data_IF_717375547757
#
_entry.id   IF_717375547757
#
_cell.length_a   1.000
_cell.length_b   1.000
_cell.length_c   1.000
_cell.angle_alpha   90.00
_cell.angle_beta   90.00
_cell.angle_gamma   90.00
#
_symmetry.space_group_name_H-M   'P 1'
#
loop_
_entity.id
_entity.type
_entity.pdbx_description
1 polymer ?
#
# COMPACT_ATOMS: atom_id res chain seq x y z
N UNK A 1 7.97 10.03 -1.50
CA UNK A 1 7.34 9.15 -1.02
C UNK A 1 5.96 8.93 -1.90
N UNK A 2 5.37 7.83 -2.38
CA UNK A 2 4.63 6.97 -3.52
C UNK A 2 2.95 6.31 -2.59
N UNK A 3 2.13 6.88 -3.15
CA UNK A 3 0.71 6.69 -2.31
C UNK A 3 0.04 5.60 -3.62
N UNK A 4 -0.46 4.04 -2.83
CA UNK A 4 -1.34 3.49 -4.19
C UNK A 4 -2.38 2.78 -3.90
N UNK A 5 -3.49 2.55 -4.04
CA UNK A 5 -4.47 1.78 -3.66
C UNK A 5 -4.19 0.24 -4.04
N UNK A 6 -4.14 -0.57 -2.90
CA UNK A 6 -3.99 -2.50 -3.27
C UNK A 6 -5.22 -2.31 -4.12
N UNK A 7 -6.59 -1.94 -4.31
CA UNK A 7 -7.14 -2.65 -4.94
C UNK A 7 -7.42 -2.15 -6.24
N UNK A 8 -6.69 -0.62 -6.69
CA UNK A 8 -6.89 -0.14 -7.46
C UNK A 8 -5.45 -0.36 -8.72
N UNK A 9 -4.44 -0.89 -7.73
CA UNK A 9 -2.89 -1.29 -8.16
C UNK A 9 -2.90 -2.36 -8.75
N UNK A 10 -2.30 -2.99 -10.10
CA UNK A 10 -2.14 -4.41 -10.24
C UNK A 10 -0.39 -4.14 -10.19
N UNK A 11 -0.02 -5.86 -10.37
CA UNK A 11 1.22 -6.23 -10.12
C UNK A 11 2.19 -5.24 -10.87
N UNK A 12 1.84 -5.15 -12.42
CA UNK A 12 2.80 -4.06 -13.17
C UNK A 12 2.85 -3.00 -12.51
N UNK A 13 1.52 -1.95 -11.88
CA UNK A 13 1.67 -0.87 -11.41
C UNK A 13 2.09 -0.79 -10.13
N UNK A 14 2.29 -2.20 -9.15
CA UNK A 14 3.29 -1.82 -8.26
C UNK A 14 4.73 -2.15 -8.59
N UNK A 15 4.84 -2.60 -9.90
CA UNK A 15 6.48 -3.26 -9.91
C UNK A 15 6.95 -2.62 -10.84
N UNK A 16 6.71 -2.88 -12.11
CA UNK A 16 7.00 -2.98 -13.32
C UNK A 16 6.17 -2.98 -15.17
N UNK A 17 5.90 -2.42 -15.93
CA UNK A 17 5.02 -2.92 -17.10
C UNK A 17 6.25 -2.80 -18.15
N UNK A 18 6.12 -3.87 -19.54
CA UNK A 18 6.52 -3.64 -20.75
C UNK A 18 5.88 -3.35 -21.54
N UNK A 19 5.93 -2.20 -22.14
CA UNK A 19 5.31 -1.09 -23.03
C UNK A 19 6.18 -1.44 -24.61
N UNK A 20 4.94 -0.87 -25.14
CA UNK A 20 5.77 -1.02 -26.80
C UNK A 20 5.70 0.77 -27.40
N UNK A 21 6.99 1.40 -27.65
CA UNK A 21 7.14 2.54 -27.71
C UNK A 21 6.59 2.45 -29.04
N UNK A 22 5.27 3.52 -29.74
CA UNK A 22 5.15 3.17 -31.00
C UNK A 22 5.98 4.42 -31.54
N UNK A 23 6.87 5.32 -31.34
CA UNK A 23 7.84 6.03 -32.01
C UNK A 23 8.67 5.07 -32.74
N UNK A 24 9.56 4.21 -31.42
CA UNK A 24 10.87 3.58 -32.00
C UNK A 24 10.62 1.92 -32.26
N UNK A 25 9.33 1.65 -32.09
CA UNK A 25 8.40 0.41 -32.14
C UNK A 25 9.42 -0.83 -31.31
N UNK A 26 9.99 -0.10 -30.06
CA UNK A 26 11.02 -1.57 -29.39
C UNK A 26 10.12 -1.46 -28.00
N UNK A 27 10.74 -2.35 -27.40
CA UNK A 27 9.89 -2.67 -26.20
C UNK A 27 10.61 -1.80 -25.15
N UNK A 28 9.62 -1.06 -24.01
CA UNK A 28 10.66 -0.43 -23.28
C UNK A 28 10.34 -0.52 -21.53
N UNK A 29 10.72 -0.32 -20.67
CA UNK A 29 10.30 -0.91 -19.56
C UNK A 29 9.39 0.56 -18.94
N UNK A 30 8.41 0.31 -18.03
CA UNK A 30 7.92 1.32 -17.42
C UNK A 30 8.09 0.89 -15.80
N UNK A 31 8.57 1.92 -14.57
CA UNK A 31 8.60 1.87 -13.84
C UNK A 31 7.15 1.79 -12.76
N UNK A 32 6.86 1.02 -12.26
CA UNK A 32 5.86 0.66 -11.10
C UNK A 32 6.37 1.89 -9.64
N UNK A 33 4.71 1.90 -8.81
CA UNK A 33 4.97 2.22 -7.65
C UNK A 33 6.48 2.32 -6.41
N UNK A 34 6.95 0.93 -6.70
CA UNK A 34 7.52 0.21 -5.88
C UNK A 34 9.36 1.03 -6.45
N UNK A 35 9.63 0.91 -7.51
CA UNK A 35 10.47 1.26 -7.99
C UNK A 35 10.69 2.77 -8.19
N UNK A 36 9.52 3.43 -8.53
CA UNK A 36 9.60 4.87 -8.54
C UNK A 36 9.60 5.61 -7.18
N UNK A 37 9.52 5.10 -5.68
CA UNK A 37 9.90 4.90 -4.75
C UNK A 37 11.16 4.39 -4.13
N UNK A 38 12.38 4.30 -4.75
CA UNK A 38 13.35 3.41 -4.60
C UNK A 38 14.32 4.37 -3.22
N UNK A 39 14.67 4.03 -2.24
CA UNK A 39 15.21 4.72 -0.98
C UNK A 39 13.97 5.61 -0.38
N UNK A 40 13.10 5.19 -0.54
CA UNK A 40 12.00 6.14 -0.37
C UNK A 40 10.57 5.40 0.53
N UNK A 41 9.46 5.65 0.87
CA UNK A 41 8.33 5.33 0.98
C UNK A 41 7.28 4.94 0.33
N UNK A 42 6.47 3.81 0.32
CA UNK A 42 5.46 3.23 -0.29
C UNK A 42 4.81 3.23 0.44
N UNK A 43 3.62 3.87 0.18
CA UNK A 43 2.12 3.60 1.04
C UNK A 43 1.14 3.13 0.49
N UNK A 44 0.59 1.58 0.82
CA UNK A 44 0.05 1.09 0.62
C UNK A 44 -1.40 0.92 1.09
N UNK A 45 -2.85 1.48 0.64
CA UNK A 45 -3.63 1.34 1.30
C UNK A 45 -4.79 0.17 0.43
N UNK A 46 -5.41 -0.58 1.56
CA UNK A 46 -6.37 -1.49 1.68
C UNK A 46 -5.54 -2.87 0.93
N UNK A 47 -4.42 -2.83 1.29
CA UNK A 47 -3.68 -3.76 1.46
C UNK A 47 -4.18 -5.38 1.30
N UNK A 48 -5.29 -5.73 1.98
CA UNK A 48 -5.83 -6.81 2.49
C UNK A 48 -7.05 -6.93 1.03
N UNK A 49 -7.14 -6.14 -0.10
CA UNK A 49 -7.90 -6.07 -1.21
C UNK A 49 -7.19 -6.43 -2.49
N UNK A 50 -5.70 -6.76 -2.25
CA UNK A 50 -5.08 -7.37 -3.65
C UNK A 50 -5.04 -8.75 -3.63
N UNK A 51 -5.08 -8.57 -4.97
CA UNK A 51 -4.95 -10.24 -5.32
C UNK A 51 -3.91 -10.90 -5.45
N UNK A 52 -3.78 -12.15 -5.22
CA UNK A 52 -3.03 -13.20 -4.81
C UNK A 52 -1.74 -13.04 -5.71
N UNK A 53 -1.49 -12.56 -7.02
CA UNK A 53 -0.63 -12.39 -8.05
C UNK A 53 0.21 -11.13 -7.73
N UNK A 54 -0.70 -9.98 -7.30
CA UNK A 54 0.28 -8.88 -6.78
C UNK A 54 0.94 -8.89 -6.01
N UNK A 55 0.08 -9.40 -4.55
CA UNK A 55 1.35 -9.84 -3.66
C UNK A 55 2.43 -10.52 -3.28
N UNK A 56 2.23 -11.64 -4.50
CA UNK A 56 3.52 -12.31 -4.88
C UNK A 56 4.86 -11.34 -5.84
N UNK A 57 4.63 -10.56 -6.29
CA UNK A 57 5.45 -9.33 -6.51
C UNK A 57 5.70 -8.67 -6.08
N UNK A 58 4.51 -8.24 -4.44
CA UNK A 58 5.25 -7.32 -3.85
C UNK A 58 6.34 -8.50 -2.81
N UNK A 59 5.74 -9.28 -2.59
CA UNK A 59 6.94 -10.49 -1.94
C UNK A 59 7.99 -10.61 -1.72
N UNK A 60 7.93 -10.86 -3.61
CA UNK A 60 9.90 -10.34 -4.41
C UNK A 60 10.44 -9.14 -4.17
N UNK A 61 9.94 -7.84 -4.07
CA UNK A 61 9.89 -6.62 -4.12
C UNK A 61 11.02 -6.53 -2.50
N UNK A 62 9.85 -6.72 -1.22
CA UNK A 62 10.08 -6.64 -0.24
C UNK A 62 11.61 -7.99 0.08
N UNK A 63 11.40 -9.08 -0.30
CA UNK A 63 12.17 -9.87 0.05
C UNK A 63 14.00 -9.42 -0.36
N UNK A 64 14.04 -9.30 -1.91
CA UNK A 64 15.15 -9.04 -2.39
C UNK A 64 15.57 -8.29 -2.56
N UNK A 65 14.85 -6.94 -2.39
CA UNK A 65 14.95 -5.48 -2.50
C UNK A 65 15.07 -4.96 -4.10
N UNK A 66 14.86 -6.07 -5.11
CA UNK A 66 14.69 -6.04 -6.62
C UNK A 66 14.06 -6.34 -6.86
N UNK A 67 13.36 -6.22 -7.92
CA UNK A 67 12.15 -6.67 -9.16
C UNK A 67 12.83 -6.90 -10.13
N UNK A 68 12.47 -8.57 -10.76
CA UNK A 68 13.60 -8.90 -12.08
C UNK A 68 12.05 -9.21 -13.00
N UNK A 69 12.23 -8.20 -14.57
CA UNK A 69 11.58 -8.60 -14.94
C UNK A 69 12.03 -9.45 -16.35
N UNK A 70 11.50 -10.52 -17.07
CA UNK A 70 11.47 -11.40 -18.14
C UNK A 70 10.54 -11.12 -19.16
N UNK A 71 10.74 -10.45 -19.85
CA UNK A 71 8.99 -10.50 -20.88
C UNK A 71 9.66 -9.59 -22.42
N UNK A 72 9.05 -10.25 -22.70
CA UNK A 72 9.41 -9.18 -24.57
C UNK A 72 10.92 -9.37 -24.71
N UNK A 73 11.57 -10.05 -24.72
CA UNK A 73 13.11 -10.34 -25.02
C UNK A 73 13.93 -9.22 -24.25
N UNK A 74 13.13 -8.63 -23.00
CA UNK A 74 13.93 -7.69 -22.53
C UNK A 74 14.24 -8.68 -20.85
N UNK A 75 15.48 -8.75 -20.39
CA UNK A 75 15.40 -9.65 -19.16
C UNK A 75 16.74 -7.95 -18.28
N UNK A 76 15.58 -7.37 -17.38
CA UNK A 76 16.48 -6.40 -16.05
C UNK A 76 16.12 -7.15 -14.82
N UNK A 77 16.51 -6.47 -14.11
CA UNK A 77 17.02 -6.74 -12.65
C UNK A 77 16.98 -5.24 -12.35
N UNK A 78 16.13 -4.57 -11.19
CA UNK A 78 15.56 -3.19 -10.95
C UNK A 78 15.09 -2.99 -9.61
N UNK A 79 15.97 -2.15 -9.04
CA UNK A 79 16.05 -1.96 -7.60
C UNK A 79 15.12 -1.38 -6.96
N UNK A 80 14.23 -2.27 -6.09
CA UNK A 80 12.78 -1.28 -5.01
C UNK A 80 13.40 -1.40 -3.70
N UNK A 81 14.68 -0.38 -3.08
CA UNK A 81 14.86 -0.29 -1.86
C UNK A 81 13.46 0.37 -1.58
N UNK A 82 12.61 0.30 -1.56
CA UNK A 82 11.54 1.21 -0.87
C UNK A 82 10.61 0.46 0.45
N UNK A 83 10.66 1.24 2.02
CA UNK A 83 9.95 0.76 2.65
C UNK A 83 8.55 0.81 2.85
N UNK A 84 7.98 0.10 3.29
CA UNK A 84 6.21 0.30 2.85
C UNK A 84 5.98 0.42 4.20
N UNK A 85 4.83 0.89 4.31
CA UNK A 85 3.64 0.93 4.94
C UNK A 85 2.29 0.58 4.49
N UNK A 86 1.49 0.03 5.18
CA UNK A 86 0.53 -0.81 4.76
C UNK A 86 -0.67 -0.61 5.65
N UNK A 87 -1.85 -0.20 4.81
CA UNK A 87 -3.38 -0.15 5.64
C UNK A 87 -3.68 -1.38 5.26
N UNK A 88 -4.48 -2.24 6.25
CA UNK A 88 -5.11 -3.52 6.10
C UNK A 88 -6.33 -3.40 6.85
N UNK A 89 -7.69 -3.64 6.31
CA UNK A 89 -8.73 -4.36 7.18
C UNK A 89 -8.60 -5.70 7.47
N UNK A 90 -9.30 -5.84 8.76
CA UNK A 90 -9.65 -6.82 9.33
C UNK A 90 -10.99 -8.06 7.91
N UNK A 91 -10.56 -9.27 8.05
CA UNK A 91 -11.45 -10.19 7.21
C UNK A 91 -13.19 -10.05 7.25
N UNK A 92 -13.47 -9.49 8.15
CA UNK A 92 -15.08 -9.11 8.44
C UNK A 92 -15.63 -7.84 9.06
N UNK A 93 -14.42 -6.43 8.49
CA UNK A 93 -14.68 -5.38 8.73
C UNK A 93 -14.63 -4.95 10.38
N UNK A 94 -14.29 -5.59 11.39
CA UNK A 94 -13.74 -5.44 12.55
C UNK A 94 -13.15 -6.64 13.14
N UNK A 95 -12.28 -6.13 14.02
CA UNK A 95 -11.00 -6.79 14.58
C UNK A 95 -11.68 -7.54 15.52
N UNK A 96 -11.56 -9.08 15.56
CA UNK A 96 -12.13 -10.62 16.89
C UNK A 96 -10.77 -10.43 17.21
N UNK A 97 -10.91 -9.97 18.91
CA UNK A 97 -9.59 -10.28 19.71
C UNK A 97 -9.67 -11.73 20.44
N UNK A 98 -10.72 -12.66 19.78
CA UNK A 98 -10.57 -14.19 20.14
C UNK A 98 -9.67 -14.81 18.99
N UNK A 99 -9.29 -14.14 18.04
CA UNK A 99 -8.70 -14.82 16.66
C UNK A 99 -7.33 -14.30 17.04
N UNK A 100 -6.48 -14.85 16.52
CA UNK A 100 -5.18 -14.84 16.11
C UNK A 100 -5.14 -13.72 15.11
N UNK A 101 -3.93 -12.27 15.16
CA UNK A 101 -3.73 -11.62 14.24
C UNK A 101 -3.96 -11.83 12.32
N UNK A 102 -3.25 -13.46 12.09
CA UNK A 102 -3.20 -13.95 10.62
C UNK A 102 -4.54 -14.33 10.49
N UNK A 103 -5.27 -14.72 11.55
CA UNK A 103 -6.67 -15.45 11.07
C UNK A 103 -7.47 -13.81 11.26
N UNK A 104 -7.72 -12.76 11.33
CA UNK A 104 -8.57 -11.86 11.60
C UNK A 104 -7.85 -11.02 9.75
N UNK A 105 -6.41 -10.76 9.34
CA UNK A 105 -6.10 -10.71 8.16
C UNK A 105 -6.17 -11.69 6.90
N UNK A 106 -6.52 -10.96 5.68
CA UNK A 106 -6.45 -12.19 4.34
C UNK A 106 -5.14 -11.76 3.56
N UNK A 107 -4.23 -12.04 4.70
CA UNK A 107 -3.12 -11.69 3.92
C UNK A 107 -1.79 -12.99 4.50
N UNK A 108 -0.91 -13.50 3.47
CA UNK A 108 0.00 -14.76 3.67
C UNK A 108 0.71 -14.63 4.22
N UNK A 109 1.31 -16.07 4.99
CA UNK A 109 2.31 -15.92 6.13
C UNK A 109 3.78 -15.08 5.59
N UNK A 110 3.68 -15.77 4.43
CA UNK A 110 5.27 -15.24 3.66
C UNK A 110 5.11 -13.02 3.63
N UNK A 111 4.06 -12.79 3.78
CA UNK A 111 4.37 -11.58 2.92
C UNK A 111 4.20 -10.75 4.88
N UNK A 112 3.17 -11.71 5.50
CA UNK A 112 3.61 -11.50 7.25
C UNK A 112 4.68 -11.11 7.79
N UNK A 113 5.47 -12.17 7.50
CA UNK A 113 6.59 -12.44 7.88
C UNK A 113 7.85 -11.28 7.67
N UNK A 114 7.32 -10.50 6.63
CA UNK A 114 8.48 -9.20 6.09
C UNK A 114 7.54 -8.42 6.62
N UNK A 115 6.87 -7.60 7.49
CA UNK A 115 6.99 -6.60 8.66
C UNK A 115 7.21 -6.80 9.72
N UNK A 116 8.27 -6.17 9.98
CA UNK A 116 8.90 -6.09 11.23
C UNK A 116 7.71 -5.72 12.10
N UNK A 117 6.78 -4.21 12.01
CA UNK A 117 5.59 -4.05 12.53
C UNK A 117 4.46 -4.38 12.62
N UNK A 118 3.63 -4.76 13.44
CA UNK A 118 2.38 -4.80 13.24
C UNK A 118 1.14 -3.18 14.15
N UNK A 119 0.79 -2.54 13.70
CA UNK A 119 -0.18 -1.56 14.63
C UNK A 119 -1.14 -2.06 14.50
N UNK A 120 -2.39 -2.68 15.18
CA UNK A 120 -3.65 -3.18 15.53
C UNK A 120 -4.32 -1.99 15.66
N UNK A 121 -4.78 -1.21 15.75
CA UNK A 121 -5.35 0.13 15.91
C UNK A 121 -7.49 -0.48 15.88
N UNK A 122 -7.90 -0.40 17.07
CA UNK A 122 -9.03 -1.36 18.10
C UNK A 122 -10.14 0.17 17.70
N UNK A 123 -10.91 -0.20 17.72
CA UNK A 123 -12.65 0.86 17.50
C UNK A 123 -13.16 0.41 18.89
N UNK A 124 -13.34 1.09 20.24
CA UNK A 124 -13.69 0.53 21.39
C UNK A 124 -14.80 1.77 21.41
N UNK A 125 -16.21 1.40 21.52
CA UNK A 125 -17.02 2.36 22.01
C UNK A 125 -16.78 3.00 23.71
N UNK A 126 -16.02 3.99 23.69
CA UNK A 126 -15.60 4.98 24.72
C UNK A 126 -16.56 6.62 24.79
N UNK A 127 -17.45 6.99 25.16
CA UNK A 127 -18.22 8.21 24.96
C UNK A 127 -17.04 9.23 25.34
N UNK A 128 -15.74 9.34 26.25
CA UNK A 128 -15.07 10.09 26.65
C UNK A 128 -14.06 10.56 25.02
N UNK A 129 -13.89 9.28 24.44
CA UNK A 129 -13.05 9.63 23.32
C UNK A 129 -13.28 9.84 22.04
N UNK A 130 -15.42 9.47 21.86
CA UNK A 130 -16.07 9.88 20.67
C UNK A 130 -15.96 11.15 21.23
N UNK A 131 -16.54 11.33 22.12
CA UNK A 131 -16.75 13.13 22.61
C UNK A 131 -15.65 14.07 21.94
N UNK A 132 -14.63 13.24 22.47
CA UNK A 132 -13.21 14.59 22.35
C UNK A 132 -12.78 14.13 20.87
N UNK A 133 -13.07 13.30 20.08
CA UNK A 133 -12.98 13.33 18.82
C UNK A 133 -13.97 13.93 17.93
N UNK A 134 -15.23 14.04 18.36
CA UNK A 134 -16.44 15.02 17.86
C UNK A 134 -16.05 16.44 18.03
N UNK A 135 -16.05 16.57 19.31
CA UNK A 135 -15.28 18.03 19.53
C UNK A 135 -13.99 18.73 18.50
N UNK A 136 -12.86 17.60 18.53
CA UNK A 136 -11.85 17.69 17.61
C UNK A 136 -12.33 18.09 15.79
N UNK A 137 -13.28 17.50 15.47
CA UNK A 137 -13.85 17.56 14.56
C UNK A 137 -14.87 18.73 13.80
N UNK A 138 -15.45 19.15 15.04
CA UNK A 138 -16.31 20.09 15.04
C UNK A 138 -15.27 21.92 14.79
N UNK A 139 -14.71 21.40 16.07
CA UNK A 139 -13.94 22.19 15.45
C UNK A 139 -12.66 22.71 14.00
N UNK A 140 -12.71 21.94 13.60
CA UNK A 140 -11.76 21.57 12.42
C UNK A 140 -12.72 22.55 11.48
N UNK A 141 -13.93 21.75 11.19
CA UNK A 141 -15.13 22.70 10.22
C UNK A 141 -15.62 23.97 10.77
N UNK A 142 -15.20 24.19 11.86
CA UNK A 142 -15.83 25.60 12.17
C UNK A 142 -14.51 26.83 12.23
N UNK A 143 -13.24 26.35 12.32
CA UNK A 143 -12.38 27.17 11.71
C UNK A 143 -11.71 27.26 10.06
N UNK A 144 -11.92 25.88 9.26
CA UNK A 144 -11.66 25.50 8.14
C UNK A 144 -12.72 26.70 7.15
N UNK A 145 -13.46 27.17 7.66
CA UNK A 145 -14.48 27.63 6.73
C UNK A 145 -13.74 30.05 6.57
N UNK A 146 -12.61 30.09 8.12
CA UNK A 146 -12.32 31.03 7.66
C UNK A 146 -10.98 31.29 7.09
N UNK A 147 -10.21 30.40 6.71
CA UNK A 147 -9.11 30.39 5.69
C UNK A 147 -8.97 30.18 4.72
N UNK A 148 -10.25 30.24 3.69
CA UNK A 148 -10.67 30.31 2.42
C UNK A 148 -11.18 31.16 1.76
N UNK A 149 -11.80 32.63 2.79
CA UNK A 149 -12.11 33.79 1.95
C UNK A 149 -10.74 34.98 2.08
N UNK A 150 -9.84 34.50 1.76
CA UNK A 150 -8.96 35.74 1.57
C UNK A 150 -8.15 35.02 0.28
N UNK A 151 -8.68 34.93 -0.54
CA UNK A 151 -7.94 35.21 -2.15
C UNK A 151 -8.54 37.47 -2.57
#
# INVERSE_FOLDING_TARGET
>A
AVYSSGKASSAAGLTASVCRDEETGEFCIEAGALMLSDNGICCIDEFDKMEQHDQVAIHEAMEQQTISIAKAGIQATLNARASILAAANPEGGRYDRKKTLRQNLNLTSAIMSRFDLFFVVLDELDERQDYAIAKHIVSLHQHGTLSGASR
#
